data_IF_056579437475
#
_entry.id   IF_056579437475
#
_cell.length_a   1.000
_cell.length_b   1.000
_cell.length_c   1.000
_cell.angle_alpha   90.00
_cell.angle_beta   90.00
_cell.angle_gamma   90.00
#
_symmetry.space_group_name_H-M   'P 1'
#
loop_
_entity.id
_entity.type
_entity.pdbx_description
1 polymer ?
#
# COMPACT_ATOMS: atom_id res chain seq x y z
N UNK A 1 31.26 -39.67 46.85
CA UNK A 1 31.49 -37.87 46.35
C UNK A 1 31.50 -38.60 45.35
N UNK A 2 31.25 -39.39 43.74
CA UNK A 2 30.82 -38.17 42.68
C UNK A 2 32.08 -37.81 41.84
N UNK A 3 32.30 -38.35 40.48
CA UNK A 3 31.07 -38.30 39.94
C UNK A 3 31.19 -39.35 38.57
N UNK A 4 30.18 -40.33 38.10
CA UNK A 4 30.60 -41.04 36.73
C UNK A 4 29.95 -39.92 35.63
N UNK A 5 30.65 -39.96 34.19
CA UNK A 5 30.12 -39.85 32.94
C UNK A 5 31.10 -38.86 32.20
N UNK A 6 31.82 -40.03 31.91
CA UNK A 6 32.40 -40.04 30.68
C UNK A 6 31.53 -40.16 29.75
N UNK A 7 31.66 -38.79 28.85
CA UNK A 7 31.29 -38.44 27.50
C UNK A 7 30.54 -39.74 26.97
N UNK A 8 29.01 -39.07 27.19
CA UNK A 8 28.09 -40.00 26.24
C UNK A 8 26.94 -39.00 25.73
N UNK A 9 27.30 -38.09 25.06
CA UNK A 9 26.79 -37.22 24.02
C UNK A 9 27.37 -37.50 22.33
N UNK A 10 27.64 -38.42 21.95
CA UNK A 10 28.36 -39.08 20.86
C UNK A 10 27.36 -39.30 19.41
N UNK A 11 25.88 -39.09 19.96
CA UNK A 11 25.13 -39.91 19.47
C UNK A 11 23.59 -39.29 18.97
N UNK A 12 24.12 -37.12 18.99
CA UNK A 12 22.59 -36.66 18.64
C UNK A 12 23.45 -35.38 17.65
N UNK A 13 24.31 -35.12 17.30
CA UNK A 13 24.45 -33.75 16.66
C UNK A 13 24.88 -33.98 15.36
N UNK A 14 25.01 -35.57 14.62
CA UNK A 14 25.47 -36.08 13.36
C UNK A 14 24.91 -35.75 12.46
N UNK A 15 23.01 -35.87 12.64
CA UNK A 15 21.98 -35.92 11.80
C UNK A 15 20.90 -34.67 11.98
N UNK A 16 21.34 -33.45 11.98
CA UNK A 16 20.10 -32.71 11.17
C UNK A 16 20.85 -30.87 10.52
N UNK A 17 22.14 -31.55 9.72
CA UNK A 17 22.03 -30.38 8.80
C UNK A 17 21.37 -31.10 7.36
N UNK A 18 20.21 -31.39 7.69
CA UNK A 18 19.08 -31.41 6.25
C UNK A 18 19.43 -30.30 5.37
N UNK A 19 20.26 -30.42 4.05
CA UNK A 19 20.41 -29.65 3.25
C UNK A 19 19.01 -29.32 2.86
N UNK A 20 17.98 -28.11 3.26
CA UNK A 20 17.19 -28.10 2.71
C UNK A 20 17.54 -27.51 1.00
N UNK A 21 17.64 -28.30 0.71
CA UNK A 21 17.72 -28.13 -0.96
C UNK A 21 16.26 -27.39 -1.19
N UNK A 22 16.52 -26.16 -1.13
CA UNK A 22 15.21 -25.23 -1.63
C UNK A 22 15.53 -25.13 -3.05
N UNK A 23 14.43 -26.19 -3.95
CA UNK A 23 14.34 -26.10 -5.03
C UNK A 23 13.64 -24.66 -5.33
N UNK A 24 13.93 -23.64 -5.58
CA UNK A 24 13.23 -22.60 -6.15
C UNK A 24 12.61 -22.57 -7.38
N UNK A 25 11.44 -22.97 -7.58
CA UNK A 25 10.72 -23.47 -9.01
C UNK A 25 10.92 -22.27 -9.77
N UNK A 26 11.62 -22.83 -10.87
CA UNK A 26 11.52 -21.49 -12.48
C UNK A 26 10.27 -20.88 -12.39
N UNK A 27 10.93 -19.33 -12.06
CA UNK A 27 9.88 -18.28 -12.04
C UNK A 27 8.82 -18.14 -13.38
N UNK A 28 8.09 -18.18 -13.75
CA UNK A 28 7.54 -17.57 -14.76
C UNK A 28 8.28 -16.95 -15.77
N UNK A 29 8.26 -17.07 -17.22
CA UNK A 29 9.00 -16.21 -18.16
C UNK A 29 7.79 -15.13 -17.97
N UNK A 30 8.09 -13.83 -18.74
CA UNK A 30 7.34 -12.62 -19.05
C UNK A 30 6.06 -13.00 -20.01
N UNK A 31 6.77 -13.80 -20.86
CA UNK A 31 5.84 -14.09 -22.22
C UNK A 31 4.58 -15.26 -21.33
N UNK A 32 5.18 -15.58 -20.08
CA UNK A 32 4.04 -17.45 -19.66
C UNK A 32 3.28 -16.31 -18.94
N UNK A 33 2.98 -15.19 -18.17
CA UNK A 33 2.35 -14.54 -17.28
C UNK A 33 1.11 -13.90 -18.28
N UNK A 34 0.21 -15.00 -17.74
CA UNK A 34 -1.08 -14.54 -18.08
C UNK A 34 -1.87 -13.92 -17.06
N UNK A 35 -2.27 -12.63 -17.66
CA UNK A 35 -2.90 -11.75 -17.04
C UNK A 35 -4.35 -11.97 -17.19
N UNK A 36 -5.45 -11.95 -16.39
CA UNK A 36 -7.02 -12.59 -16.85
C UNK A 36 -7.50 -10.89 -16.68
N UNK A 37 -8.69 -10.65 -17.35
CA UNK A 37 -9.18 -9.55 -17.32
C UNK A 37 -10.24 -9.06 -16.24
N UNK A 38 -10.05 -10.48 -15.36
CA UNK A 38 -10.46 -10.61 -13.78
C UNK A 38 -9.59 -9.72 -12.76
N UNK A 39 -8.64 -9.68 -13.47
CA UNK A 39 -7.22 -8.69 -12.90
C UNK A 39 -6.80 -7.07 -13.05
N UNK A 40 -7.30 -6.91 -14.44
CA UNK A 40 -7.38 -5.68 -15.18
C UNK A 40 -8.22 -4.73 -14.33
N UNK A 41 -7.36 -3.93 -13.45
CA UNK A 41 -7.99 -2.23 -13.00
C UNK A 41 -8.79 -1.36 -13.54
N UNK A 42 -10.08 -1.19 -13.69
CA UNK A 42 -10.98 -0.47 -14.71
C UNK A 42 -10.34 1.34 -14.50
N UNK A 43 -9.82 1.30 -15.53
CA UNK A 43 -9.22 2.75 -16.13
C UNK A 43 -10.70 4.13 -16.89
N UNK A 44 -11.37 3.42 -17.30
CA UNK A 44 -12.24 4.07 -17.77
C UNK A 44 -12.77 5.15 -16.99
N UNK A 45 -12.90 6.71 -17.49
CA UNK A 45 -13.68 8.15 -16.83
C UNK A 45 -12.66 7.87 -15.63
N UNK A 46 -11.14 8.13 -15.96
CA UNK A 46 -10.89 8.67 -14.05
C UNK A 46 -10.05 9.99 -14.06
N UNK A 47 -10.30 11.00 -12.74
CA UNK A 47 -9.81 12.10 -12.63
C UNK A 47 -8.84 11.97 -11.48
N UNK A 48 -8.30 13.29 -11.55
CA UNK A 48 -6.83 13.33 -10.74
C UNK A 48 -7.49 14.44 -9.39
N UNK A 49 -7.25 13.90 -8.12
CA UNK A 49 -8.02 15.37 -7.21
C UNK A 49 -6.58 15.49 -6.45
N UNK A 50 -6.50 16.77 -6.60
CA UNK A 50 -5.49 17.02 -5.88
C UNK A 50 -5.32 17.88 -4.38
N UNK A 51 -4.63 17.40 -3.51
CA UNK A 51 -4.84 17.78 -2.11
C UNK A 51 -3.19 18.76 -2.06
N UNK A 52 -3.24 19.66 -1.92
CA UNK A 52 -2.23 20.65 -1.49
C UNK A 52 -2.68 21.34 -0.22
N UNK A 53 -1.66 22.29 0.71
CA UNK A 53 -1.88 22.93 1.71
C UNK A 53 -1.27 24.60 1.25
N UNK A 54 -2.33 25.09 1.57
CA UNK A 54 -2.22 26.73 0.91
C UNK A 54 -1.52 27.48 1.99
N UNK A 55 -0.96 26.82 3.42
CA UNK A 55 -0.50 27.75 4.10
C UNK A 55 1.34 27.41 4.32
N UNK A 56 1.32 26.91 3.67
CA UNK A 56 2.97 26.12 3.51
C UNK A 56 3.34 25.67 2.23
N UNK A 57 4.73 25.76 2.59
CA UNK A 57 5.42 24.54 1.37
C UNK A 57 5.62 23.35 2.06
N UNK A 58 5.07 22.82 2.96
CA UNK A 58 5.37 21.24 3.39
C UNK A 58 3.71 20.97 3.76
N UNK A 59 3.54 19.49 3.11
CA UNK A 59 2.52 18.72 3.80
C UNK A 59 2.62 18.28 5.04
N UNK A 60 1.29 18.92 5.77
CA UNK A 60 1.21 17.74 7.63
C UNK A 60 2.08 17.10 7.53
N UNK A 61 2.60 16.69 8.38
CA UNK A 61 3.21 15.50 8.83
C UNK A 61 2.27 14.46 9.28
N UNK A 62 2.74 13.40 8.15
CA UNK A 62 1.51 12.30 8.42
C UNK A 62 0.55 12.32 7.99
N UNK A 63 0.16 13.15 6.99
CA UNK A 63 -1.34 13.80 5.60
C UNK A 63 -1.45 12.35 5.20
N UNK A 64 -0.19 11.71 4.47
CA UNK A 64 -0.50 10.52 3.34
C UNK A 64 -0.74 9.32 4.28
N UNK A 65 -0.27 9.39 5.72
CA UNK A 65 -0.54 8.32 6.33
C UNK A 65 -2.13 8.30 6.50
N UNK A 66 -2.85 9.49 7.25
CA UNK A 66 -4.23 9.22 7.35
C UNK A 66 -4.49 9.35 6.10
N UNK A 67 -4.64 9.56 5.52
CA UNK A 67 -4.69 9.54 3.91
C UNK A 67 -5.50 8.03 3.30
N UNK A 68 -4.34 7.47 3.84
CA UNK A 68 -4.30 5.79 3.40
C UNK A 68 -5.50 5.17 4.45
N UNK A 69 -5.31 5.80 5.70
CA UNK A 69 -6.18 5.43 7.04
C UNK A 69 -7.57 5.67 6.32
N UNK A 70 -8.03 6.63 6.27
CA UNK A 70 -8.95 7.05 5.41
C UNK A 70 -9.38 6.38 4.46
N UNK A 71 -9.00 6.00 3.37
CA UNK A 71 -8.94 5.00 2.15
C UNK A 71 -9.50 3.53 2.77
N UNK A 72 -8.86 3.15 3.71
CA UNK A 72 -8.69 2.01 3.72
C UNK A 72 -9.89 0.68 3.66
N UNK A 73 -10.96 1.45 3.77
CA UNK A 73 -12.15 0.60 3.42
C UNK A 73 -12.36 0.43 1.91
N UNK A 74 -12.01 1.70 1.45
CA UNK A 74 -12.24 1.56 -0.21
C UNK A 74 -11.53 0.36 -0.97
N UNK A 75 -10.38 -0.36 -0.54
CA UNK A 75 -9.98 -1.25 -0.81
C UNK A 75 -9.60 -2.18 -0.78
N UNK A 76 -9.87 -3.16 -2.11
CA UNK A 76 -10.19 -4.82 -2.06
C UNK A 76 -8.52 -5.00 -2.10
N UNK A 77 -7.75 -4.52 -2.59
CA UNK A 77 -6.59 -4.77 -2.63
C UNK A 77 -5.74 -3.20 -3.07
N UNK A 78 -4.34 -3.66 -2.92
CA UNK A 78 -3.43 -2.19 -2.62
C UNK A 78 -1.50 -2.53 -2.07
N UNK A 79 -1.56 -2.09 -2.94
CA UNK A 79 0.28 -2.20 -3.28
C UNK A 79 0.41 -0.98 -2.72
N UNK A 80 1.87 -1.07 -1.70
CA UNK A 80 2.45 0.14 -1.65
C UNK A 80 3.62 0.62 -1.67
N UNK A 81 4.14 1.79 -1.95
CA UNK A 81 5.46 2.20 -2.60
C UNK A 81 5.94 3.45 -1.60
N UNK A 82 7.04 3.71 -1.50
CA UNK A 82 7.50 4.95 0.07
C UNK A 82 6.53 6.09 -0.62
N UNK A 83 6.48 6.23 -2.04
CA UNK A 83 5.91 7.71 -2.97
C UNK A 83 4.32 7.10 -3.33
N UNK A 84 4.01 6.05 -3.51
CA UNK A 84 2.89 5.89 -4.29
C UNK A 84 1.93 4.81 -3.67
N UNK A 85 0.89 5.31 -3.92
CA UNK A 85 -0.04 3.74 -2.90
C UNK A 85 -0.87 3.40 -4.56
N UNK A 86 -1.25 2.09 -4.56
CA UNK A 86 -1.65 1.68 -6.03
C UNK A 86 -2.79 0.85 -5.48
N UNK A 87 -4.33 0.72 -5.83
CA UNK A 87 -5.17 -0.07 -5.10
C UNK A 87 -6.53 -0.27 -6.34
N UNK A 88 -7.32 -1.11 -5.89
CA UNK A 88 -8.45 -1.28 -6.55
C UNK A 88 -9.25 -1.69 -5.47
N UNK A 89 -11.14 -1.23 -5.89
CA UNK A 89 -12.09 -1.64 -4.66
C UNK A 89 -12.56 -3.22 -5.48
N UNK A 90 -13.35 -3.52 -4.82
CA UNK A 90 -14.28 -4.61 -5.36
C UNK A 90 -14.64 -5.04 -6.59
N UNK A 91 -15.60 -3.88 -7.18
CA UNK A 91 -15.60 -3.27 -8.53
C UNK A 91 -14.40 -3.16 -9.33
N UNK A 92 -13.15 -3.60 -8.92
CA UNK A 92 -12.05 -2.95 -9.90
C UNK A 92 -12.02 -1.80 -10.44
N UNK A 93 -12.41 -0.74 -9.30
CA UNK A 93 -11.93 0.76 -10.09
C UNK A 93 -11.06 1.13 -9.02
N UNK A 94 -9.89 1.80 -9.93
CA UNK A 94 -8.66 2.43 -9.61
C UNK A 94 -8.50 3.63 -8.56
N UNK A 95 -8.09 3.28 -7.55
CA UNK A 95 -7.44 4.42 -6.33
C UNK A 95 -5.73 4.17 -6.90
N UNK A 96 -5.52 5.24 -6.92
CA UNK A 96 -4.36 5.74 -6.95
C UNK A 96 -4.26 6.81 -6.09
N UNK A 97 -2.84 6.68 -5.73
CA UNK A 97 -2.43 7.65 -4.61
C UNK A 97 -0.98 8.03 -4.62
N UNK A 98 -0.70 9.24 -4.97
CA UNK A 98 0.58 9.84 -5.28
C UNK A 98 1.18 10.69 -4.13
N UNK A 99 2.43 10.74 -3.32
CA UNK A 99 3.08 11.92 -2.94
C UNK A 99 4.29 12.23 -3.43
N UNK A 100 3.89 13.73 -3.62
CA UNK A 100 5.20 14.92 -4.62
C UNK A 100 5.77 15.43 -3.36
N UNK A 101 6.81 14.90 -2.57
CA UNK A 101 7.31 15.84 -1.23
C UNK A 101 8.21 17.03 -1.83
N UNK A 102 8.99 17.15 -2.80
CA UNK A 102 9.39 18.79 -3.51
C UNK A 102 8.05 19.48 -3.71
N UNK A 103 6.84 18.72 -4.14
CA UNK A 103 5.94 19.94 -4.88
C UNK A 103 4.63 19.95 -3.86
N UNK A 104 5.23 19.99 -2.48
CA UNK A 104 4.13 19.44 -1.21
C UNK A 104 2.27 19.42 -1.96
N UNK A 105 2.35 18.53 -2.29
CA UNK A 105 0.76 18.03 -2.79
C UNK A 105 0.40 16.74 -2.64
N UNK A 106 -0.47 15.77 -3.19
CA UNK A 106 -1.07 14.46 -2.84
C UNK A 106 -1.89 14.55 -3.84
N UNK A 107 -1.73 13.71 -4.97
CA UNK A 107 -2.63 13.24 -6.11
C UNK A 107 -3.40 11.88 -5.66
N UNK A 108 -4.97 12.18 -5.69
CA UNK A 108 -5.44 11.10 -5.73
C UNK A 108 -6.26 10.57 -6.92
N UNK A 109 -5.59 9.75 -7.91
CA UNK A 109 -6.47 9.32 -9.18
C UNK A 109 -7.38 8.62 -8.92
N UNK A 110 -8.35 8.43 -9.54
CA UNK A 110 -9.25 7.65 -8.83
C UNK A 110 -10.53 7.38 -10.02
N UNK A 111 -11.76 6.59 -10.24
CA UNK A 111 -12.49 6.20 -11.43
C UNK A 111 -13.85 7.25 -10.75
N UNK A 112 -14.38 8.08 -11.64
CA UNK A 112 -15.20 9.15 -11.67
C UNK A 112 -16.19 8.35 -10.56
N UNK A 113 -17.21 7.30 -10.64
CA UNK A 113 -17.97 7.01 -9.86
C UNK A 113 -17.29 6.76 -8.21
N UNK A 114 -16.33 7.22 -8.02
CA UNK A 114 -15.95 6.66 -6.97
C UNK A 114 -15.44 8.59 -6.13
N UNK A 115 -15.92 9.50 -6.70
CA UNK A 115 -15.60 10.60 -6.40
C UNK A 115 -16.30 11.49 -5.55
N UNK A 116 -17.97 11.38 -5.40
CA UNK A 116 -18.62 11.66 -4.44
C UNK A 116 -18.48 10.41 -2.93
N UNK A 117 -18.07 9.66 -3.00
CA UNK A 117 -17.73 8.70 -1.98
C UNK A 117 -16.71 9.20 -1.33
N UNK A 118 -15.52 9.18 -1.75
CA UNK A 118 -14.17 9.43 -1.68
C UNK A 118 -14.23 11.12 -1.01
N UNK A 119 -14.99 11.93 -1.63
CA UNK A 119 -14.88 13.72 -1.03
C UNK A 119 -15.50 13.59 0.28
N UNK A 120 -16.31 12.74 0.50
CA UNK A 120 -17.12 12.74 1.96
C UNK A 120 -16.09 12.14 2.90
N UNK A 121 -15.70 11.10 2.48
CA UNK A 121 -14.44 10.48 3.35
C UNK A 121 -13.30 11.46 3.80
N UNK A 122 -12.71 12.06 2.84
CA UNK A 122 -11.86 13.11 3.11
C UNK A 122 -12.48 14.40 3.76
N UNK A 123 -13.93 14.80 3.61
CA UNK A 123 -14.19 15.98 4.65
C UNK A 123 -14.42 15.56 5.98
N UNK A 124 -14.74 14.02 6.06
CA UNK A 124 -15.39 13.89 7.42
C UNK A 124 -14.21 13.36 8.31
N UNK A 125 -13.36 12.80 7.72
CA UNK A 125 -12.14 11.88 8.61
C UNK A 125 -10.93 12.63 8.34
N UNK A 126 -10.46 12.82 7.06
CA UNK A 126 -9.34 13.79 7.25
C UNK A 126 -9.00 15.11 7.73
N UNK A 127 -10.07 15.64 7.65
CA UNK A 127 -10.40 17.55 7.28
C UNK A 127 -10.56 17.84 8.79
N UNK A 128 -11.37 16.66 9.35
CA UNK A 128 -11.47 16.70 10.91
C UNK A 128 -10.65 16.90 11.90
N UNK A 129 -9.38 15.73 11.49
CA UNK A 129 -7.94 15.71 12.04
C UNK A 129 -7.29 16.70 11.84
N UNK A 130 -7.29 17.29 10.29
CA UNK A 130 -6.25 18.50 9.72
C UNK A 130 -7.42 19.30 9.82
N UNK A 131 -7.38 20.85 10.45
CA UNK A 131 -8.14 21.90 10.03
C UNK A 131 -8.23 22.83 9.03
N UNK A 132 -9.28 22.38 7.73
CA UNK A 132 -9.26 22.74 6.71
C UNK A 132 -8.84 24.06 6.07
N UNK A 133 -8.38 25.40 7.66
CA UNK A 133 -7.90 26.21 7.20
C UNK A 133 -6.97 26.05 6.24
N UNK A 134 -6.02 24.99 6.16
CA UNK A 134 -4.81 24.88 5.68
C UNK A 134 -4.74 24.10 4.47
N UNK A 135 -5.36 23.31 4.09
CA UNK A 135 -6.10 21.90 2.87
C UNK A 135 -7.01 22.52 2.14
N UNK A 136 -6.33 22.63 0.59
CA UNK A 136 -7.26 22.70 -0.91
C UNK A 136 -7.39 21.57 -1.34
N UNK A 137 -8.56 21.42 -1.87
CA UNK A 137 -9.04 20.28 -2.71
C UNK A 137 -8.95 20.91 -4.14
N UNK A 138 -8.00 20.74 -5.32
CA UNK A 138 -8.38 20.89 -6.71
C UNK A 138 -8.84 19.74 -7.10
N UNK A 139 -10.12 20.02 -8.17
CA UNK A 139 -10.15 18.58 -9.34
C UNK A 139 -10.13 19.23 -10.61
#
# INVERSE_FOLDING_TARGET
>A
IENENSLSINLAQKEIYQNISIIIPDLPSIDEIQIFDSQIINQDSIQTIKILNDNSNILPNGLYEHLLICLHPLFNERLDYYNLTIGRTIDKNLIKIERFNEQNQIHLTINNNLLERIQNILIHNLFSIYSTKNLRIET
#
